data_IF_802947086829
#
_entry.id   IF_802947086829
#
_cell.length_a   1.000
_cell.length_b   1.000
_cell.length_c   1.000
_cell.angle_alpha   90.00
_cell.angle_beta   90.00
_cell.angle_gamma   90.00
#
_symmetry.space_group_name_H-M   'P 1'
#
loop_
_entity.id
_entity.type
_entity.pdbx_description
1 polymer ?
#
# COMPACT_ATOMS: atom_id res chain seq x y z
N UNK A 1 -26.31 -18.35 -8.41
CA UNK A 1 -24.82 -17.79 -8.41
C UNK A 1 -24.18 -17.21 -7.29
N UNK A 2 -23.60 -18.04 -6.73
CA UNK A 2 -22.75 -16.94 -5.45
C UNK A 2 -21.56 -16.63 -5.80
N UNK A 3 -22.09 -15.23 -5.80
CA UNK A 3 -20.39 -14.41 -5.56
C UNK A 3 -19.89 -14.57 -4.69
N UNK A 4 -18.30 -14.77 -4.64
CA UNK A 4 -17.56 -15.54 -3.61
C UNK A 4 -17.50 -14.14 -2.97
N UNK A 5 -17.03 -14.01 -1.94
CA UNK A 5 -16.69 -12.81 -0.63
C UNK A 5 -15.57 -12.14 -1.66
N UNK A 6 -16.22 -10.83 -1.57
CA UNK A 6 -14.81 -9.95 -1.61
C UNK A 6 -13.59 -9.97 -0.78
N UNK A 7 -12.38 -10.44 -1.46
CA UNK A 7 -11.42 -10.45 -0.87
C UNK A 7 -11.30 -8.69 -0.16
N UNK A 8 -11.44 -8.81 0.88
CA UNK A 8 -11.57 -7.22 1.01
C UNK A 8 -10.71 -6.53 1.01
N UNK A 9 -10.55 -5.43 0.23
CA UNK A 9 -9.30 -4.81 -0.47
C UNK A 9 -8.94 -3.97 0.84
N UNK A 10 -10.33 -3.84 2.10
CA UNK A 10 -9.50 -2.53 3.53
C UNK A 10 -10.19 -3.19 4.46
N UNK A 11 -9.67 -3.47 5.11
CA UNK A 11 -10.58 -3.99 6.35
C UNK A 11 -11.13 -2.90 7.08
N UNK A 12 -11.64 -2.67 7.15
CA UNK A 12 -12.34 -1.15 7.97
C UNK A 12 -12.43 -1.44 9.63
N UNK A 13 -12.48 -2.84 10.05
CA UNK A 13 -12.52 -3.46 11.49
C UNK A 13 -11.07 -2.83 11.91
N UNK A 14 -10.39 -3.49 11.40
CA UNK A 14 -8.85 -3.42 11.60
C UNK A 14 -8.79 -1.54 11.34
N UNK A 15 -9.30 -0.79 10.82
CA UNK A 15 -9.14 0.97 10.97
C UNK A 15 -9.74 1.14 12.02
N UNK A 16 -10.67 0.65 12.40
CA UNK A 16 -11.48 1.21 13.50
C UNK A 16 -10.84 0.93 14.90
N UNK A 17 -10.33 -0.14 15.41
CA UNK A 17 -9.75 -0.96 16.01
C UNK A 17 -8.65 0.06 16.33
N UNK A 18 -7.83 1.15 15.64
CA UNK A 18 -6.84 1.19 15.80
C UNK A 18 -6.94 2.99 16.19
N UNK A 19 -7.98 3.73 14.95
CA UNK A 19 -8.39 5.42 15.39
C UNK A 19 -9.62 5.92 16.14
N UNK A 20 -10.86 4.96 16.00
CA UNK A 20 -11.43 5.11 16.65
C UNK A 20 -13.07 4.71 15.47
N UNK A 21 -14.41 4.53 16.10
CA UNK A 21 -14.84 4.44 14.93
C UNK A 21 -16.00 5.85 14.42
N UNK A 22 -15.70 6.84 14.40
CA UNK A 22 -15.79 8.11 14.37
C UNK A 22 -15.84 7.99 13.19
N UNK A 23 -16.98 8.48 12.59
CA UNK A 23 -16.75 7.99 10.86
C UNK A 23 -15.94 8.98 10.28
N UNK A 24 -15.72 10.18 10.95
CA UNK A 24 -15.16 11.85 10.01
C UNK A 24 -13.72 11.36 10.47
N UNK A 25 -13.37 10.72 11.57
CA UNK A 25 -11.67 10.20 11.72
C UNK A 25 -11.44 9.44 10.34
N UNK A 26 -12.42 8.28 10.61
CA UNK A 26 -11.93 7.41 9.57
C UNK A 26 -12.14 7.59 8.17
N UNK A 27 -12.60 8.98 7.88
CA UNK A 27 -12.51 9.33 6.31
C UNK A 27 -11.24 10.24 6.36
N UNK A 28 -11.04 11.28 7.03
CA UNK A 28 -9.43 11.90 7.51
C UNK A 28 -8.39 10.75 7.29
N UNK A 29 -8.40 9.52 7.81
CA UNK A 29 -7.62 8.92 7.94
C UNK A 29 -6.95 7.99 6.84
N UNK A 30 -8.42 7.51 6.14
CA UNK A 30 -8.56 7.07 4.73
C UNK A 30 -7.79 8.11 3.68
N UNK A 31 -8.25 9.16 3.79
CA UNK A 31 -7.98 10.30 2.93
C UNK A 31 -6.57 10.59 2.85
N UNK A 32 -5.74 10.53 3.69
CA UNK A 32 -4.57 10.57 4.55
C UNK A 32 -3.83 9.40 3.92
N UNK A 33 -4.41 8.41 4.64
CA UNK A 33 -3.52 6.97 4.24
C UNK A 33 -3.08 7.01 2.69
N UNK A 34 -4.65 7.32 1.47
CA UNK A 34 -4.32 7.32 -0.04
C UNK A 34 -3.34 8.31 -0.62
N UNK A 35 -3.20 9.45 -0.22
CA UNK A 35 -2.25 10.38 -0.30
C UNK A 35 -1.11 10.11 0.00
N UNK A 36 -0.43 9.62 1.22
CA UNK A 36 0.93 9.25 1.61
C UNK A 36 1.03 7.60 0.65
N UNK A 37 0.33 7.05 0.80
CA UNK A 37 0.34 6.01 0.04
C UNK A 37 0.93 5.97 -1.87
N UNK A 38 0.38 7.24 -2.25
CA UNK A 38 0.18 7.42 -3.79
C UNK A 38 1.81 8.26 -3.95
N UNK A 39 2.57 9.34 -2.67
CA UNK A 39 3.65 9.79 -2.70
C UNK A 39 4.82 9.30 -2.49
N UNK A 40 4.32 7.89 -1.39
CA UNK A 40 5.49 6.74 -1.35
C UNK A 40 5.82 6.39 -3.06
N UNK A 41 4.63 5.56 -3.73
CA UNK A 41 4.76 5.43 -5.00
C UNK A 41 5.84 5.89 -5.73
N UNK A 42 5.15 7.18 -5.85
CA UNK A 42 6.14 8.09 -6.86
C UNK A 42 7.44 8.08 -6.71
N UNK A 43 7.78 8.17 -5.37
CA UNK A 43 9.17 7.88 -4.33
C UNK A 43 9.68 6.51 -4.69
N UNK A 44 8.95 5.65 -4.98
CA UNK A 44 9.78 4.04 -5.30
C UNK A 44 10.18 4.35 -6.42
N UNK A 45 9.49 4.57 -7.61
CA UNK A 45 9.24 5.01 -8.94
C UNK A 45 10.82 5.64 -9.40
N UNK A 46 10.98 7.13 -8.43
CA UNK A 46 12.12 7.48 -8.73
C UNK A 46 13.29 7.46 -8.22
N UNK A 47 13.03 6.56 -6.94
CA UNK A 47 14.35 5.67 -6.32
C UNK A 47 14.82 4.28 -7.48
N UNK A 48 13.96 3.57 -7.87
CA UNK A 48 14.34 3.11 -9.35
C UNK A 48 15.00 3.33 -10.03
N UNK A 49 14.63 4.62 -10.55
CA UNK A 49 15.06 5.45 -11.76
C UNK A 49 16.92 5.90 -10.90
N UNK A 50 16.78 6.64 -10.07
CA UNK A 50 17.92 6.79 -9.53
C UNK A 50 19.11 5.32 -9.13
N UNK A 51 18.56 3.75 -8.61
CA UNK A 51 19.13 3.02 -8.25
C UNK A 51 19.39 2.91 -7.19
N UNK A 52 18.54 3.65 -6.37
CA UNK A 52 19.03 3.51 -4.96
C UNK A 52 18.25 2.78 -3.93
N UNK A 53 18.76 1.19 -4.10
CA UNK A 53 17.79 0.27 -3.46
C UNK A 53 17.38 0.38 -1.80
N UNK A 54 18.67 0.61 -1.15
CA UNK A 54 18.27 1.53 0.37
C UNK A 54 17.20 2.23 0.30
N UNK A 55 17.00 2.93 -0.25
CA UNK A 55 15.88 3.83 -0.36
C UNK A 55 14.51 3.21 -0.86
N UNK A 56 14.71 2.37 -1.84
CA UNK A 56 13.73 1.38 -2.31
C UNK A 56 12.95 0.68 -0.94
N UNK A 57 13.92 -0.33 0.15
CA UNK A 57 13.70 -0.95 1.05
C UNK A 57 12.89 -0.10 2.18
N UNK A 58 13.37 1.22 2.33
CA UNK A 58 12.97 1.80 3.60
C UNK A 58 11.24 2.57 3.27
N UNK A 59 11.12 2.83 1.86
CA UNK A 59 9.79 3.48 1.13
C UNK A 59 9.01 2.07 1.26
N UNK A 60 9.31 0.95 0.79
CA UNK A 60 8.36 -0.47 0.94
C UNK A 60 8.30 -0.29 2.62
N UNK A 61 9.00 -0.27 3.52
CA UNK A 61 8.76 -0.96 4.96
C UNK A 61 7.45 0.67 5.02
N UNK A 62 7.98 1.53 4.71
CA UNK A 62 7.04 2.31 5.43
C UNK A 62 5.24 1.84 4.80
N UNK A 63 5.32 1.41 3.64
CA UNK A 63 3.79 1.55 2.77
C UNK A 63 3.65 0.07 3.68
N UNK A 64 4.17 -0.51 3.78
CA UNK A 64 3.52 -1.84 4.48
C UNK A 64 2.37 -1.62 5.63
N UNK A 65 3.77 -0.96 6.83
CA UNK A 65 3.01 -0.47 7.97
C UNK A 65 1.48 0.18 7.65
N UNK A 66 1.73 1.21 6.94
CA UNK A 66 0.43 2.41 6.70
C UNK A 66 -0.47 1.53 6.00
N UNK A 67 -0.59 0.16 5.16
CA UNK A 67 -1.52 -0.51 5.00
C UNK A 67 -2.07 -1.96 5.58
N UNK A 68 -1.42 -2.08 6.84
CA UNK A 68 -1.94 -2.93 7.67
C UNK A 68 -2.59 -2.11 8.64
N UNK A 69 -2.78 -0.65 8.97
CA UNK A 69 -3.31 0.09 9.54
C UNK A 69 -4.54 0.29 9.52
N UNK A 70 -4.49 -0.06 7.51
CA UNK A 70 -6.24 0.37 7.38
C UNK A 70 -6.47 -1.26 6.51
N UNK A 71 -6.16 -2.26 6.97
CA UNK A 71 -6.40 -3.79 6.48
C UNK A 71 -6.30 -4.01 5.11
N UNK A 72 -5.63 -3.33 4.25
CA UNK A 72 -5.31 -3.60 2.97
C UNK A 72 -3.77 -4.27 2.57
N UNK A 73 -4.15 -6.37 3.09
CA UNK A 73 -3.22 -6.93 3.07
C UNK A 73 -2.46 -6.91 1.95
N UNK A 74 -3.24 -7.25 0.97
CA UNK A 74 -2.70 -7.46 -0.69
C UNK A 74 -1.44 -6.55 -1.18
N UNK A 75 -1.98 -5.12 -0.86
CA UNK A 75 -0.61 -3.65 -0.57
C UNK A 75 0.30 -4.27 0.78
N UNK A 76 -0.04 -4.82 1.39
CA UNK A 76 1.21 -4.94 2.96
C UNK A 76 1.70 -5.90 2.47
N UNK A 77 1.17 -7.21 1.35
CA UNK A 77 2.40 -8.25 1.49
C UNK A 77 3.14 -7.89 -0.24
N UNK A 78 2.25 -7.01 -0.60
CA UNK A 78 3.49 -6.69 -1.84
C UNK A 78 4.19 -5.51 -1.48
N UNK A 79 4.24 -5.16 -0.54
CA UNK A 79 5.39 -4.04 -0.40
C UNK A 79 6.22 -4.49 0.84
N UNK A 80 5.82 -5.69 2.08
CA UNK A 80 6.82 -6.32 2.36
C UNK A 80 8.21 -7.55 0.84
N UNK A 81 7.40 -7.75 0.32
CA UNK A 81 8.30 -8.53 -0.74
C UNK A 81 9.27 -7.63 -1.88
N UNK A 82 8.40 -6.43 -1.80
CA UNK A 82 9.63 -5.48 -2.46
C UNK A 82 10.68 -4.91 -1.43
N UNK A 83 10.16 -4.60 -0.01
CA UNK A 83 11.35 -4.65 1.10
C UNK A 83 12.47 -6.03 0.87
N UNK A 84 12.04 -6.86 1.33
CA UNK A 84 12.87 -8.12 1.40
C UNK A 84 13.70 -8.21 -0.25
N UNK A 85 12.88 -7.63 -1.16
CA UNK A 85 14.08 -7.74 -2.49
C UNK A 85 15.16 -7.09 -2.56
N UNK A 86 14.60 -5.52 -2.48
CA UNK A 86 15.79 -4.58 -2.18
C UNK A 86 16.49 -4.61 -0.92
N UNK A 87 16.23 -5.56 -0.21
CA UNK A 87 17.30 -5.53 1.25
C UNK A 87 18.17 -6.82 0.62
N UNK A 88 17.97 -7.82 -0.04
CA UNK A 88 18.63 -8.94 -0.88
C UNK A 88 19.85 -8.68 -1.93
N UNK A 89 19.43 -7.30 -2.53
CA UNK A 89 19.98 -6.63 -3.20
C UNK A 89 19.69 -7.61 -4.80
N UNK A 90 18.38 -7.41 -4.88
CA UNK A 90 18.00 -8.14 -6.31
C UNK A 90 18.07 -7.13 -7.40
N UNK A 91 18.32 -7.62 -8.55
CA UNK A 91 18.11 -7.21 -9.79
C UNK A 91 17.47 -5.76 -9.47
N UNK A 92 17.19 -4.77 -10.26
CA UNK A 92 16.63 -3.70 -10.20
C UNK A 92 15.62 -4.26 -11.54
N UNK A 93 15.88 -4.78 -12.09
CA UNK A 93 14.44 -5.07 -12.98
C UNK A 93 13.68 -6.25 -11.99
N UNK A 94 13.91 -6.69 -11.29
CA UNK A 94 12.85 -7.35 -10.55
C UNK A 94 12.05 -6.36 -9.63
N UNK A 95 12.93 -5.86 -9.27
CA UNK A 95 12.25 -4.41 -8.11
C UNK A 95 11.22 -3.43 -9.16
N UNK A 96 11.74 -3.70 -10.26
CA UNK A 96 10.83 -3.48 -11.03
C UNK A 96 9.70 -3.24 -11.35
N UNK A 97 9.53 -5.00 -11.25
CA UNK A 97 8.44 -5.91 -11.38
C UNK A 97 7.51 -5.45 -10.32
N UNK A 98 8.21 -6.24 -9.15
CA UNK A 98 7.49 -5.74 -8.02
C UNK A 98 7.07 -3.96 -7.31
N UNK A 99 7.96 -3.47 -7.94
CA UNK A 99 6.93 -2.00 -7.90
C UNK A 99 5.88 -1.69 -8.76
N UNK A 100 5.64 -2.43 -10.17
CA UNK A 100 4.73 -2.22 -10.86
C UNK A 100 3.37 -3.57 -10.02
N UNK A 101 3.64 -4.44 -9.48
CA UNK A 101 2.46 -5.30 -8.68
C UNK A 101 2.28 -4.02 -7.22
N UNK A 102 2.76 -3.78 -7.19
CA UNK A 102 2.79 -2.88 -5.76
C UNK A 102 1.73 -1.68 -6.21
N UNK A 103 2.04 -1.22 -7.06
CA UNK A 103 1.42 -0.07 -8.40
C UNK A 103 -0.46 -0.43 -8.52
N UNK A 104 -0.31 -1.53 -8.92
CA UNK A 104 -1.50 -2.29 -9.01
C UNK A 104 -2.48 -2.99 -7.87
N UNK A 105 -2.01 -2.87 -6.82
CA UNK A 105 -2.56 -3.17 -5.31
C UNK A 105 -2.78 -1.74 -4.69
N UNK A 106 -2.01 -0.83 -4.89
CA UNK A 106 -2.28 0.63 -4.65
C UNK A 106 -3.42 1.14 -5.23
N UNK A 107 -3.43 0.73 -6.40
CA UNK A 107 -4.43 1.55 -7.71
C UNK A 107 -5.67 0.70 -6.69
N UNK A 108 -5.98 -0.42 -6.84
CA UNK A 108 -7.22 -0.88 -6.33
C UNK A 108 -7.57 -0.74 -5.06
N UNK A 109 -6.86 -0.27 -3.65
CA UNK A 109 -7.39 0.27 -2.54
C UNK A 109 -7.67 1.57 -2.87
N UNK A 110 -6.64 2.29 -3.31
CA UNK A 110 -7.19 4.22 -3.52
C UNK A 110 -8.96 3.83 -4.53
N UNK A 111 -9.00 3.01 -5.56
CA UNK A 111 -10.27 2.88 -5.95
C UNK A 111 -11.30 2.35 -5.19
N UNK A 112 -11.15 2.04 -4.16
CA UNK A 112 -11.96 1.33 -3.22
C UNK A 112 -12.48 2.55 -2.03
N UNK A 113 -11.30 3.17 -1.37
CA UNK A 113 -11.08 4.67 -0.82
C UNK A 113 -12.34 5.28 -1.37
N UNK A 114 -12.20 5.79 -2.37
CA UNK A 114 -12.89 6.64 -3.74
C UNK A 114 -14.06 6.71 -3.53
N UNK A 115 -14.56 4.97 -3.55
CA UNK A 115 -16.01 4.99 -3.30
C UNK A 115 -16.48 4.38 -1.78
N UNK A 116 -15.75 4.51 -0.95
CA UNK A 116 -16.38 4.78 0.06
C UNK A 116 -16.24 6.55 0.35
N UNK A 117 -15.75 7.30 0.05
CA UNK A 117 -15.93 8.59 0.12
C UNK A 117 -16.71 9.55 -0.40
N UNK A 118 -17.26 8.66 -1.73
CA UNK A 118 -18.42 9.51 -2.90
C UNK A 118 -19.71 9.38 -2.45
#
# INVERSE_FOLDING_TARGET
MMQPPTTDTLDLDILKAVVGDEPEIVVDFLTDFRRVATTTLEALHAALQAGEVERIAGLAHRLKSNARMVGAMALGASSERLEDEAAQGRPIAQLKTSIEALAHELRTVAGEIDRLLA
#
